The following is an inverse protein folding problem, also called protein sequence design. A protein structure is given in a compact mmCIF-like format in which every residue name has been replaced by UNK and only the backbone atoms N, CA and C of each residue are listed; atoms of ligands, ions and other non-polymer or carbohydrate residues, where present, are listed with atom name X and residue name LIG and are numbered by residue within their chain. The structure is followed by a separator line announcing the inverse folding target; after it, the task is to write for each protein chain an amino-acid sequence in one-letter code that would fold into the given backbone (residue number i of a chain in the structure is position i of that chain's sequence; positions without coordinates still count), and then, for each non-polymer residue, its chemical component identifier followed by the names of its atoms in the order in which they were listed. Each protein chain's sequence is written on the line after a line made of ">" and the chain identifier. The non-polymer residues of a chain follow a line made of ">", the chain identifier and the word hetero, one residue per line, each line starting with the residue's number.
data_IF_313037636028
#
_entry.id   IF_313037636028
#
_cell.length_a   1.000
_cell.length_b   1.000
_cell.length_c   1.000
_cell.angle_alpha   90.00
_cell.angle_beta   90.00
_cell.angle_gamma   90.00
#
_symmetry.space_group_name_H-M   'P 1'
#
loop_
_entity.id
_entity.type
_entity.pdbx_description
1 polymer ?
#
# COMPACT_ATOMS: atom_id res chain seq x y z
N UNK A 1 -12.78 -10.57 -34.35
CA UNK A 1 -13.07 -12.42 -35.18
C UNK A 1 -12.41 -12.94 -34.30
N UNK A 2 -12.47 -14.13 -33.38
CA UNK A 2 -11.86 -15.32 -33.01
C UNK A 2 -11.75 -16.41 -34.55
N UNK A 3 -10.79 -16.70 -34.72
CA UNK A 3 -10.12 -18.14 -35.64
C UNK A 3 -10.61 -19.07 -35.42
N UNK A 4 -11.80 -19.97 -35.93
CA UNK A 4 -12.46 -20.95 -35.68
C UNK A 4 -11.37 -22.05 -36.32
N UNK A 5 -10.82 -23.10 -36.00
CA UNK A 5 -10.12 -24.17 -36.06
C UNK A 5 -10.53 -25.49 -36.90
N UNK A 6 -10.66 -25.30 -37.95
CA UNK A 6 -11.02 -26.96 -38.67
C UNK A 6 -10.02 -28.32 -38.36
N UNK A 7 -10.31 -28.96 -37.89
CA UNK A 7 -9.69 -30.28 -38.13
C UNK A 7 -10.04 -31.21 -39.43
N UNK A 8 -9.29 -31.75 -40.38
CA UNK A 8 -9.09 -32.58 -40.92
C UNK A 8 -8.87 -34.36 -40.66
N UNK A 9 -9.60 -34.57 -40.30
CA UNK A 9 -9.49 -36.53 -40.20
C UNK A 9 -9.25 -37.24 -41.38
N UNK A 10 -8.19 -37.37 -41.85
CA UNK A 10 -7.57 -38.74 -42.63
C UNK A 10 -7.86 -39.73 -41.96
N UNK A 11 -8.85 -40.57 -42.08
CA UNK A 11 -8.93 -42.03 -40.99
C UNK A 11 -7.95 -43.08 -41.59
N UNK A 12 -7.15 -43.60 -39.89
CA UNK A 12 -6.72 -45.11 -40.57
C UNK A 12 -6.43 -44.78 -38.85
N UNK A 13 -7.08 -46.52 -38.62
CA UNK A 13 -7.27 -46.54 -36.62
C UNK A 13 -6.13 -47.29 -36.24
N UNK A 14 -6.04 -47.11 -34.95
CA UNK A 14 -5.77 -48.21 -34.12
C UNK A 14 -5.82 -47.97 -32.23
N UNK A 15 -6.92 -48.30 -32.28
CA UNK A 15 -6.90 -48.09 -30.42
C UNK A 15 -5.79 -48.81 -29.54
N UNK A 16 -5.81 -48.00 -28.37
CA UNK A 16 -5.72 -48.80 -26.91
C UNK A 16 -5.57 -47.44 -25.67
N UNK A 17 -6.46 -47.17 -25.04
CA UNK A 17 -6.26 -48.16 -23.04
C UNK A 17 -7.93 -47.72 -22.80
N UNK A 18 -8.28 -48.70 -21.76
CA UNK A 18 -9.25 -49.19 -21.47
C UNK A 18 -9.61 -48.53 -20.33
N UNK A 19 -10.72 -48.04 -19.75
CA UNK A 19 -11.53 -47.77 -18.72
C UNK A 19 -10.77 -46.63 -17.47
N UNK A 20 -12.16 -45.32 -17.49
CA UNK A 20 -13.03 -46.07 -16.13
C UNK A 20 -14.07 -44.81 -15.99
N UNK A 21 -15.27 -45.27 -15.91
CA UNK A 21 -16.60 -44.73 -15.96
C UNK A 21 -17.62 -44.34 -16.75
N UNK A 22 -17.81 -45.35 -17.20
CA UNK A 22 -19.31 -45.28 -17.91
C UNK A 22 -20.18 -45.16 -17.15
N UNK A 23 -20.69 -43.84 -17.37
CA UNK A 23 -22.10 -43.29 -17.34
C UNK A 23 -23.29 -43.30 -18.83
N UNK A 24 -24.00 -44.49 -19.07
CA UNK A 24 -24.90 -44.13 -19.71
C UNK A 24 -26.05 -43.11 -19.50
N UNK A 25 -25.86 -42.55 -20.27
CA UNK A 25 -27.36 -41.63 -20.16
C UNK A 25 -27.04 -41.28 -22.17
N UNK A 26 -28.22 -42.06 -22.40
CA UNK A 26 -29.21 -41.84 -23.91
C UNK A 26 -29.45 -40.61 -24.01
N UNK A 27 -28.48 -39.80 -25.51
CA UNK A 27 -28.57 -38.95 -26.39
C UNK A 27 -28.12 -39.57 -27.06
N UNK A 28 -28.65 -40.31 -28.52
CA UNK A 28 -28.05 -40.27 -30.02
C UNK A 28 -28.35 -39.00 -30.65
N UNK A 29 -27.40 -38.21 -29.91
CA UNK A 29 -27.28 -36.92 -30.99
C UNK A 29 -26.55 -37.31 -32.24
N UNK A 30 -27.26 -36.90 -33.33
CA UNK A 30 -26.97 -36.96 -34.82
C UNK A 30 -26.02 -35.90 -35.04
N UNK A 31 -24.99 -36.47 -34.82
CA UNK A 31 -23.26 -35.47 -35.21
C UNK A 31 -23.98 -34.64 -37.29
N UNK A 32 -24.57 -33.65 -36.59
CA UNK A 32 -24.62 -32.53 -38.06
C UNK A 32 -23.57 -32.75 -38.93
N UNK A 33 -23.48 -33.46 -40.04
CA UNK A 33 -22.52 -33.62 -40.71
C UNK A 33 -22.61 -32.77 -41.82
N UNK A 34 -21.90 -31.00 -42.20
CA UNK A 34 -21.52 -31.37 -43.64
C UNK A 34 -20.80 -31.23 -44.45
N UNK A 35 -21.45 -31.65 -45.66
CA UNK A 35 -20.42 -32.76 -47.10
C UNK A 35 -20.49 -31.54 -47.88
N UNK A 36 -19.22 -31.10 -48.26
CA UNK A 36 -19.15 -29.97 -49.24
C UNK A 36 -18.89 -30.75 -50.67
N UNK A 37 -19.15 -29.68 -51.45
CA UNK A 37 -19.06 -30.52 -53.13
C UNK A 37 -18.15 -31.36 -53.47
N UNK A 38 -17.18 -31.57 -53.08
CA UNK A 38 -16.06 -32.56 -52.91
C UNK A 38 -15.93 -33.93 -51.88
N UNK A 39 -16.89 -34.02 -51.70
CA UNK A 39 -17.20 -35.01 -50.57
C UNK A 39 -16.37 -35.24 -49.41
N UNK A 40 -15.99 -33.54 -48.71
CA UNK A 40 -15.21 -33.74 -47.31
C UNK A 40 -16.24 -33.40 -46.16
N UNK A 41 -16.18 -34.48 -44.90
CA UNK A 41 -17.38 -34.44 -44.21
C UNK A 41 -17.06 -33.63 -42.90
N UNK A 42 -17.31 -32.42 -42.09
CA UNK A 42 -17.00 -31.72 -41.34
C UNK A 42 -17.96 -31.66 -40.46
N UNK A 43 -17.40 -32.67 -39.20
CA UNK A 43 -17.98 -32.94 -37.78
C UNK A 43 -18.09 -31.10 -36.79
N UNK A 44 -19.03 -30.81 -36.93
CA UNK A 44 -18.94 -29.51 -35.74
C UNK A 44 -19.00 -29.78 -34.55
N UNK A 45 -17.54 -29.85 -34.16
CA UNK A 45 -16.71 -30.16 -32.43
C UNK A 45 -17.54 -29.25 -31.42
N UNK A 46 -18.29 -28.03 -31.34
CA UNK A 46 -18.67 -27.04 -30.79
C UNK A 46 -20.68 -26.73 -30.78
N UNK A 47 -21.32 -27.38 -30.30
CA UNK A 47 -22.24 -26.76 -30.57
C UNK A 47 -22.37 -25.66 -29.30
N UNK A 48 -22.32 -24.31 -29.94
CA UNK A 48 -22.71 -23.38 -29.36
C UNK A 48 -23.90 -23.49 -28.86
N UNK A 49 -24.00 -23.61 -27.29
CA UNK A 49 -25.34 -23.41 -26.67
C UNK A 49 -26.02 -22.22 -26.92
N UNK A 50 -27.49 -22.65 -27.26
CA UNK A 50 -28.11 -21.39 -27.36
C UNK A 50 -28.63 -20.34 -26.33
N UNK A 51 -28.27 -21.01 -25.23
CA UNK A 51 -27.92 -19.94 -24.02
C UNK A 51 -26.26 -19.58 -23.34
N UNK A 52 -26.13 -18.02 -23.29
CA UNK A 52 -24.60 -18.17 -22.23
C UNK A 52 -24.39 -19.53 -21.33
N UNK A 53 -23.60 -19.70 -21.69
CA UNK A 53 -23.30 -21.41 -19.88
C UNK A 53 -22.03 -20.34 -19.41
N UNK A 54 -22.11 -20.14 -18.23
CA UNK A 54 -21.30 -19.19 -17.37
C UNK A 54 -19.88 -20.43 -16.91
N UNK A 55 -19.12 -20.08 -18.04
CA UNK A 55 -17.92 -20.47 -17.54
C UNK A 55 -17.16 -20.08 -16.09
N UNK A 56 -17.39 -20.70 -15.44
CA UNK A 56 -16.74 -20.36 -13.78
C UNK A 56 -15.07 -20.71 -13.91
N UNK A 57 -14.17 -20.05 -13.56
CA UNK A 57 -13.01 -20.18 -13.15
C UNK A 57 -12.31 -20.80 -12.05
N UNK A 58 -12.57 -22.08 -11.95
CA UNK A 58 -12.85 -22.98 -10.38
C UNK A 58 -11.40 -22.62 -9.44
N UNK A 59 -10.30 -22.01 -10.69
CA UNK A 59 -8.88 -22.45 -9.63
C UNK A 59 -8.67 -20.90 -9.22
N UNK A 60 -9.26 -19.68 -9.82
CA UNK A 60 -9.53 -18.52 -9.41
C UNK A 60 -10.25 -18.45 -8.29
N UNK A 61 -11.13 -19.26 -7.95
CA UNK A 61 -12.16 -19.21 -6.64
C UNK A 61 -11.08 -20.44 -5.21
N UNK A 62 -10.35 -21.12 -5.87
CA UNK A 62 -10.13 -22.05 -4.75
C UNK A 62 -8.56 -20.78 -4.42
N UNK A 63 -8.05 -20.28 -5.12
CA UNK A 63 -6.76 -19.62 -5.18
C UNK A 63 -7.40 -18.68 -4.12
N UNK A 64 -8.44 -18.16 -4.28
CA UNK A 64 -8.93 -16.72 -3.57
C UNK A 64 -9.31 -17.28 -2.12
N UNK A 65 -9.59 -18.87 -2.05
CA UNK A 65 -9.64 -19.34 -0.61
C UNK A 65 -9.15 -19.39 0.00
N UNK A 66 -8.08 -20.12 -0.85
CA UNK A 66 -6.80 -20.46 -0.24
C UNK A 66 -5.96 -18.98 0.59
N UNK A 67 -5.86 -18.16 -0.04
CA UNK A 67 -5.20 -17.06 -0.03
C UNK A 67 -6.15 -16.50 1.55
N UNK A 68 -7.63 -16.44 1.47
CA UNK A 68 -8.14 -15.56 2.58
C UNK A 68 -8.28 -16.39 3.68
N UNK A 69 -8.08 -17.82 3.90
CA UNK A 69 -8.58 -18.45 5.02
C UNK A 69 -7.01 -18.60 5.77
N UNK A 70 -5.64 -19.15 4.92
CA UNK A 70 -4.25 -18.47 5.11
C UNK A 70 -4.02 -17.37 5.61
N UNK A 71 -4.74 -16.35 5.25
CA UNK A 71 -4.25 -14.89 5.49
C UNK A 71 -5.15 -14.69 7.04
N UNK A 72 -6.48 -15.34 7.38
CA UNK A 72 -6.82 -15.64 8.48
C UNK A 72 -6.01 -16.10 9.64
N UNK A 73 -5.82 -16.94 9.42
CA UNK A 73 -4.93 -18.23 10.33
C UNK A 73 -3.07 -17.29 10.64
N UNK A 74 -2.85 -16.95 9.70
CA UNK A 74 -1.62 -16.00 9.75
C UNK A 74 -2.01 -15.00 10.70
N UNK A 75 -2.83 -14.37 10.55
CA UNK A 75 -3.56 -12.97 11.27
C UNK A 75 -3.68 -12.79 12.56
N UNK A 76 -4.56 -14.52 12.58
CA UNK A 76 -4.41 -15.21 14.32
C UNK A 76 -3.71 -15.21 14.93
N UNK A 77 -2.64 -16.14 14.56
CA UNK A 77 -1.11 -16.27 14.91
C UNK A 77 -0.67 -14.91 15.29
N UNK A 78 -1.01 -14.18 14.31
CA UNK A 78 0.46 -12.64 14.77
C UNK A 78 -0.53 -11.82 15.79
N UNK A 79 -1.86 -12.19 15.45
CA UNK A 79 -2.39 -11.30 17.32
C UNK A 79 -2.10 -11.89 18.43
N UNK A 80 -2.18 -13.53 18.58
CA UNK A 80 -2.23 -13.71 19.36
C UNK A 80 -0.69 -13.41 20.23
N UNK A 81 0.39 -13.54 19.12
CA UNK A 81 1.90 -13.15 19.29
C UNK A 81 2.00 -11.95 20.07
N UNK A 82 1.20 -10.85 19.56
CA UNK A 82 0.77 -9.54 19.79
C UNK A 82 1.50 -8.66 19.18
N UNK A 83 1.52 -9.47 17.54
CA UNK A 83 2.69 -8.77 16.01
C UNK A 83 1.47 -8.08 15.85
N UNK A 84 1.75 -7.07 14.38
CA UNK A 84 1.32 -6.52 13.69
C UNK A 84 0.17 -7.79 12.66
N UNK A 85 -0.89 -7.73 12.36
CA UNK A 85 -2.19 -8.57 11.91
C UNK A 85 -1.40 -8.55 10.40
N UNK A 86 -0.59 -7.06 9.90
CA UNK A 86 -0.16 -7.07 8.51
C UNK A 86 1.14 -8.55 8.36
N UNK A 87 1.66 -8.47 9.18
CA UNK A 87 2.92 -9.37 9.05
C UNK A 87 2.54 -10.70 8.92
N UNK A 88 1.33 -11.28 9.76
CA UNK A 88 0.72 -12.42 9.24
C UNK A 88 0.14 -12.89 7.96
N UNK A 89 -0.20 -11.43 7.28
CA UNK A 89 -1.35 -12.06 5.76
C UNK A 89 -0.07 -11.85 5.17
N UNK A 90 0.86 -11.05 5.07
CA UNK A 90 2.32 -11.63 4.61
C UNK A 90 2.90 -12.62 4.41
N UNK A 91 3.01 -13.06 5.52
CA UNK A 91 3.87 -14.34 5.89
C UNK A 91 3.10 -15.68 5.56
N UNK A 92 2.20 -15.46 5.55
CA UNK A 92 0.78 -16.56 4.62
C UNK A 92 0.96 -16.76 3.25
N UNK A 93 1.01 -15.35 3.02
CA UNK A 93 0.84 -15.36 1.59
C UNK A 93 2.23 -15.64 0.61
N UNK A 94 3.54 -15.44 1.70
CA UNK A 94 5.00 -15.83 1.40
C UNK A 94 5.37 -17.84 1.71
N UNK A 95 4.41 -18.13 2.49
CA UNK A 95 4.02 -19.59 2.66
C UNK A 95 3.51 -20.39 1.99
N UNK A 96 2.65 -19.69 1.14
CA UNK A 96 1.49 -20.61 -0.18
C UNK A 96 2.03 -20.35 -1.52
N UNK A 97 2.59 -19.13 -1.73
CA UNK A 97 3.16 -18.56 -2.94
C UNK A 97 4.03 -19.52 -3.44
N UNK A 98 4.75 -19.48 -4.75
CA UNK A 98 5.41 -20.62 -5.44
C UNK A 98 6.75 -20.26 -4.41
N UNK A 99 7.03 -19.55 -3.81
CA UNK A 99 8.27 -19.87 -3.04
C UNK A 99 8.50 -20.76 -1.64
N UNK A 100 7.34 -20.95 -1.86
CA UNK A 100 7.31 -21.83 -0.38
C UNK A 100 6.33 -23.09 -0.99
N UNK A 101 5.07 -23.11 -0.33
CA UNK A 101 4.20 -24.64 -0.29
C UNK A 101 4.14 -24.48 -2.01
N UNK A 102 3.74 -23.52 -2.50
CA UNK A 102 3.37 -23.94 -3.99
C UNK A 102 1.84 -24.34 -4.42
N UNK A 103 0.96 -24.28 -2.93
CA UNK A 103 -0.34 -24.02 -3.09
C UNK A 103 -0.90 -23.18 -4.34
N UNK A 104 -0.40 -21.84 -4.81
CA UNK A 104 -0.84 -20.98 -5.96
C UNK A 104 0.07 -21.21 -7.25
N UNK A 105 -0.57 -21.69 -8.21
CA UNK A 105 0.64 -21.49 -9.37
C UNK A 105 -0.07 -20.13 -9.97
N UNK A 106 -0.67 -19.40 -10.41
CA UNK A 106 -1.07 -18.57 -11.38
C UNK A 106 -1.45 -17.30 -10.44
N UNK A 107 -0.33 -16.19 -10.46
CA UNK A 107 -0.02 -15.54 -9.63
C UNK A 107 -0.78 -14.57 -10.17
N UNK A 108 -1.19 -14.03 -11.60
CA UNK A 108 -1.47 -12.76 -12.19
C UNK A 108 -2.72 -12.27 -12.29
N UNK A 109 -3.71 -13.45 -11.63
CA UNK A 109 -5.01 -13.30 -11.38
C UNK A 109 -5.78 -12.82 -10.30
N UNK A 110 -4.78 -13.72 -9.35
CA UNK A 110 -4.92 -13.35 -7.59
C UNK A 110 -4.48 -12.08 -7.24
N UNK A 111 -2.88 -11.78 -8.51
CA UNK A 111 -2.64 -9.84 -7.77
C UNK A 111 -3.55 -9.44 -8.25
N UNK A 112 -4.12 -9.02 -10.07
CA UNK A 112 -5.48 -8.82 -10.03
C UNK A 112 -6.73 -8.32 -9.76
N UNK A 113 -7.26 -8.84 -8.48
CA UNK A 113 -7.62 -9.05 -7.55
C UNK A 113 -7.51 -8.24 -6.64
N UNK A 114 -6.43 -8.78 -6.14
CA UNK A 114 -5.93 -7.99 -4.88
C UNK A 114 -5.33 -6.48 -5.23
N UNK A 115 -5.41 -6.14 -6.36
CA UNK A 115 -5.12 -4.30 -6.76
C UNK A 115 -6.32 -3.52 -6.69
N UNK A 116 -7.54 -4.06 -5.98
CA UNK A 116 -8.75 -3.70 -5.59
C UNK A 116 -8.08 -3.03 -4.02
N UNK A 117 -7.46 -4.26 -3.17
CA UNK A 117 -6.76 -3.70 -2.00
C UNK A 117 -6.15 -2.43 -1.69
N UNK A 118 -5.48 -2.01 -2.84
CA UNK A 118 -4.59 -0.68 -2.88
C UNK A 118 -5.70 0.31 -2.84
N UNK A 119 -6.64 0.05 -3.85
CA UNK A 119 -7.31 1.02 -4.38
C UNK A 119 -8.47 1.34 -2.87
N UNK A 120 -8.68 0.45 -2.14
CA UNK A 120 -9.54 0.83 -1.26
C UNK A 120 -8.98 1.24 -0.12
N UNK A 121 -7.65 0.77 -0.14
CA UNK A 121 -6.23 1.07 1.03
C UNK A 121 -6.18 2.67 0.65
N UNK A 122 -5.87 3.28 -0.43
CA UNK A 122 -5.44 4.39 -0.57
C UNK A 122 -7.00 5.28 -0.33
N UNK A 123 -7.87 5.11 -0.88
CA UNK A 123 -9.19 5.27 -0.53
C UNK A 123 -9.47 6.06 0.75
N UNK A 124 -9.38 4.89 1.56
CA UNK A 124 -9.44 5.20 3.26
C UNK A 124 -8.34 6.09 4.03
N UNK A 125 -7.15 5.98 2.70
CA UNK A 125 -6.23 6.66 3.92
C UNK A 125 -6.54 8.38 3.33
N UNK A 126 -6.88 8.28 1.86
CA UNK A 126 -7.91 9.72 1.57
C UNK A 126 -8.75 10.11 2.50
N UNK A 127 -10.01 9.71 2.70
CA UNK A 127 -11.02 9.99 3.64
C UNK A 127 -10.17 10.10 4.65
N UNK A 128 -8.84 9.65 5.51
CA UNK A 128 -8.72 10.00 7.30
C UNK A 128 -7.94 11.19 6.93
N UNK A 129 -7.51 11.58 5.42
CA UNK A 129 -6.98 13.01 5.69
C UNK A 129 -7.80 14.41 5.59
N UNK A 130 -7.44 15.07 6.63
CA UNK A 130 -8.23 16.46 7.24
C UNK A 130 -7.21 17.44 7.79
N UNK A 131 -7.47 18.43 6.92
CA UNK A 131 -6.79 19.79 6.57
C UNK A 131 -7.02 20.10 8.58
N UNK A 132 -8.28 20.16 8.88
CA UNK A 132 -8.13 20.88 9.83
C UNK A 132 -7.03 20.12 10.84
N UNK A 133 -7.26 18.23 11.10
CA UNK A 133 -5.87 17.56 11.90
C UNK A 133 -4.68 18.09 11.39
N UNK A 134 -4.65 18.14 9.76
CA UNK A 134 -3.23 19.01 9.71
C UNK A 134 -2.70 20.68 10.16
N UNK A 135 -3.58 21.07 10.57
CA UNK A 135 -3.35 22.64 10.94
C UNK A 135 -3.38 22.23 12.37
N UNK A 136 -4.02 21.47 13.03
CA UNK A 136 -4.17 21.30 14.64
C UNK A 136 -2.64 20.99 14.94
N UNK A 137 -1.78 20.08 14.33
CA UNK A 137 -0.82 19.47 14.72
C UNK A 137 0.45 20.55 14.47
N UNK A 138 0.35 21.74 14.65
CA UNK A 138 1.32 22.74 14.52
C UNK A 138 2.49 22.24 13.48
N UNK A 139 3.18 24.08 12.99
CA UNK A 139 4.15 23.58 11.82
C UNK A 139 5.23 23.04 12.30
N UNK A 140 5.55 22.22 13.59
CA UNK A 140 6.55 21.38 13.50
C UNK A 140 6.29 20.33 12.97
N UNK A 141 5.26 19.56 12.89
CA UNK A 141 4.94 18.40 12.72
C UNK A 141 4.41 18.58 11.05
N UNK A 142 4.50 19.47 10.27
CA UNK A 142 4.57 19.72 9.05
C UNK A 142 6.02 19.75 8.36
N UNK A 143 6.49 20.70 9.08
CA UNK A 143 7.64 21.63 8.58
C UNK A 143 8.98 20.11 8.42
N UNK A 144 8.41 19.15 9.90
CA UNK A 144 9.43 18.38 10.38
C UNK A 144 9.55 17.66 9.56
N UNK A 145 7.98 17.14 9.23
CA UNK A 145 8.04 15.66 8.33
C UNK A 145 8.56 16.35 6.82
N UNK A 146 8.49 17.31 6.22
CA UNK A 146 8.56 17.57 5.00
C UNK A 146 10.27 17.32 4.94
N UNK A 147 10.83 18.14 6.48
CA UNK A 147 12.39 17.86 5.76
C UNK A 147 13.14 16.68 6.21
N UNK A 148 12.43 15.62 7.00
CA UNK A 148 12.50 14.46 7.00
C UNK A 148 12.32 13.78 6.00
N UNK A 149 11.23 13.81 5.02
CA UNK A 149 11.29 12.97 3.85
C UNK A 149 12.06 14.07 3.08
N UNK A 150 12.59 15.41 2.61
CA UNK A 150 13.20 15.86 1.78
C UNK A 150 15.29 15.17 2.02
N UNK A 151 15.19 15.38 3.40
CA UNK A 151 16.56 14.66 3.88
C UNK A 151 17.04 13.44 3.54
N UNK A 152 16.02 12.15 3.48
CA UNK A 152 15.69 11.08 3.09
C UNK A 152 15.96 11.10 1.96
N UNK A 153 15.26 11.72 1.06
CA UNK A 153 15.51 11.61 -0.42
C UNK A 153 16.82 11.90 -0.92
N UNK A 154 17.61 13.15 -0.28
CA UNK A 154 18.68 13.82 -0.20
C UNK A 154 19.79 12.53 -0.38
N UNK A 155 19.53 12.36 1.12
CA UNK A 155 20.57 10.89 1.53
C UNK A 155 20.80 9.87 0.84
N UNK A 156 19.77 9.19 0.53
CA UNK A 156 20.12 8.11 -0.58
C UNK A 156 19.67 8.41 -2.00
N UNK A 157 19.50 9.04 -2.36
CA UNK A 157 19.73 9.91 -3.55
C UNK A 157 21.07 9.61 -3.92
N UNK A 158 22.25 10.65 -2.76
CA UNK A 158 23.51 10.44 -2.98
C UNK A 158 24.30 9.41 -2.79
N UNK A 159 23.90 8.43 -2.24
CA UNK A 159 24.32 6.95 -2.05
C UNK A 159 23.99 6.23 -3.45
N UNK A 160 22.80 6.58 -3.96
CA UNK A 160 22.19 6.16 -5.10
C UNK A 160 23.64 6.23 -6.16
N UNK A 161 23.65 7.66 -6.53
CA UNK A 161 24.88 7.44 -7.29
C UNK A 161 26.35 7.53 -7.14
N UNK A 162 26.76 7.45 -5.48
CA UNK A 162 27.83 6.88 -5.22
C UNK A 162 28.27 5.39 -5.31
N UNK A 163 26.80 5.02 -5.31
CA UNK A 163 26.61 3.29 -5.96
C UNK A 163 26.86 2.71 -7.33
N UNK A 164 26.73 4.21 -7.95
CA UNK A 164 26.34 3.72 -9.55
C UNK A 164 25.34 4.00 -10.32
N UNK A 165 23.67 3.96 -9.32
CA UNK A 165 22.40 3.68 -9.77
C UNK A 165 21.60 5.01 -9.95
N UNK A 166 20.60 4.50 -10.47
CA UNK A 166 20.42 5.89 -10.83
C UNK A 166 19.46 6.79 -9.80
N UNK A 167 19.71 8.33 -10.04
CA UNK A 167 19.11 9.23 -9.24
C UNK A 167 17.95 9.34 -8.81
N UNK A 168 16.59 8.54 -9.80
CA UNK A 168 14.95 8.90 -9.49
C UNK A 168 15.30 7.16 -8.83
N UNK A 169 15.67 6.45 -8.59
CA UNK A 169 16.22 5.03 -8.20
C UNK A 169 16.35 5.64 -6.20
N UNK A 170 17.48 6.45 -6.31
CA UNK A 170 17.76 6.93 -5.08
C UNK A 170 16.88 7.45 -4.45
N UNK A 171 16.12 8.52 -4.89
CA UNK A 171 15.12 8.90 -4.65
C UNK A 171 13.93 8.40 -4.14
N UNK A 172 12.98 7.65 -5.05
CA UNK A 172 12.28 6.69 -4.51
C UNK A 172 12.62 5.91 -3.36
N UNK A 173 13.64 5.21 -3.46
CA UNK A 173 14.23 4.65 -1.91
C UNK A 173 14.19 5.07 -0.81
N UNK A 174 14.72 6.72 -0.74
CA UNK A 174 14.71 7.49 0.21
C UNK A 174 13.22 8.12 0.50
N UNK A 175 12.49 8.49 -0.28
CA UNK A 175 10.94 9.05 -0.33
C UNK A 175 10.32 7.63 0.33
N UNK A 176 10.53 6.01 0.17
CA UNK A 176 10.13 5.29 0.51
C UNK A 176 10.41 4.62 1.91
N UNK A 177 12.01 4.85 2.17
CA UNK A 177 12.63 4.67 3.44
C UNK A 177 12.06 5.53 4.47
N UNK A 178 11.59 6.87 4.25
CA UNK A 178 10.65 8.10 4.88
C UNK A 178 9.71 7.79 5.92
N UNK A 179 8.93 6.94 5.40
CA UNK A 179 7.56 6.92 5.34
C UNK A 179 7.72 5.78 7.22
N UNK A 180 6.96 6.54 7.61
CA UNK A 180 6.70 5.13 9.05
C UNK A 180 5.45 4.33 9.33
N UNK A 181 5.48 3.54 10.31
CA UNK A 181 3.81 2.66 10.19
C UNK A 181 2.94 4.02 11.81
N UNK A 182 1.89 4.53 10.90
CA UNK A 182 0.77 5.20 11.98
C UNK A 182 0.45 4.52 12.98
N UNK A 183 0.03 3.00 12.50
CA UNK A 183 -0.77 2.36 13.10
C UNK A 183 -0.62 1.72 14.02
N UNK A 184 0.56 1.18 14.10
CA UNK A 184 1.61 0.37 14.88
C UNK A 184 1.71 1.52 16.39
N UNK A 185 2.79 3.07 15.64
CA UNK A 185 3.04 3.84 16.87
C UNK A 185 2.05 4.46 17.82
N UNK A 186 0.69 4.24 17.16
CA UNK A 186 -0.01 5.43 17.86
C UNK A 186 -0.82 4.32 19.06
N UNK A 187 -0.50 2.85 18.51
CA UNK A 187 -1.54 2.20 19.43
C UNK A 187 -0.51 2.36 20.64
N UNK A 188 0.83 2.27 20.28
CA UNK A 188 1.80 2.23 21.78
C UNK A 188 1.93 3.40 22.39
N UNK A 189 1.39 4.50 21.89
CA UNK A 189 1.25 5.64 22.28
C UNK A 189 0.34 6.10 23.49
N UNK A 190 -1.19 5.38 23.14
CA UNK A 190 -1.71 4.81 23.63
C UNK A 190 -1.62 3.65 24.94
N UNK A 191 -1.60 2.77 24.65
CA UNK A 191 -1.33 2.05 25.26
C UNK A 191 -0.23 2.26 26.89
N UNK A 192 0.58 3.77 26.24
CA UNK A 192 1.28 4.51 27.35
C UNK A 192 0.99 5.48 28.02
N UNK A 193 -0.24 6.16 27.47
CA UNK A 193 -1.33 7.42 27.73
C UNK A 193 -0.01 8.60 27.09
N UNK A 194 0.91 8.21 26.45
CA UNK A 194 1.87 9.40 25.99
C UNK A 194 0.98 9.95 24.64
N UNK A 195 0.42 9.95 24.16
CA UNK A 195 -0.15 10.71 23.11
C UNK A 195 -0.90 12.02 23.28
N UNK A 196 -1.06 12.80 24.53
CA UNK A 196 -1.33 14.24 24.80
C UNK A 196 0.43 14.50 25.38
N UNK A 197 2.00 13.83 25.25
CA UNK A 197 2.66 14.40 25.90
C UNK A 197 3.45 14.69 24.43
N UNK A 198 4.46 15.88 24.77
CA UNK A 198 4.59 16.44 23.63
C UNK A 198 5.38 15.66 22.79
N UNK A 199 6.66 15.00 23.10
CA UNK A 199 7.00 13.76 21.78
C UNK A 199 6.00 13.10 21.16
N UNK A 200 4.78 12.63 22.01
CA UNK A 200 3.79 12.00 21.20
C UNK A 200 2.79 12.80 19.87
N UNK A 201 2.77 14.29 20.56
CA UNK A 201 1.93 14.97 19.92
C UNK A 201 2.88 15.02 18.35
N UNK A 202 3.85 15.63 18.58
CA UNK A 202 5.10 15.84 17.48
C UNK A 202 4.68 14.65 16.52
N UNK A 203 5.57 13.13 17.10
CA UNK A 203 4.97 11.82 16.53
C UNK A 203 4.07 11.73 15.63
N UNK A 204 3.22 11.72 16.35
CA UNK A 204 1.53 11.76 15.52
C UNK A 204 1.39 12.55 14.57
N UNK A 205 1.78 14.41 14.42
CA UNK A 205 1.71 14.64 13.71
C UNK A 205 2.72 14.37 12.18
N UNK A 206 3.88 14.16 12.47
CA UNK A 206 4.90 13.75 11.69
C UNK A 206 4.39 12.61 10.88
N UNK A 207 3.68 11.70 11.50
CA UNK A 207 2.78 10.42 10.92
C UNK A 207 1.87 11.29 10.01
N UNK A 208 0.65 11.61 10.84
CA UNK A 208 -0.89 12.27 9.60
C UNK A 208 0.04 12.94 8.28
N UNK A 209 1.17 13.62 8.83
CA UNK A 209 1.60 14.30 7.37
C UNK A 209 2.35 13.39 6.60
N UNK A 210 3.29 12.46 7.37
CA UNK A 210 3.61 11.43 6.23
C UNK A 210 2.46 10.50 5.71
N UNK A 211 1.54 9.99 6.15
CA UNK A 211 0.40 9.69 5.47
C UNK A 211 -0.40 10.32 4.54
N UNK A 212 -0.01 11.46 4.30
CA UNK A 212 -0.62 12.62 3.51
C UNK A 212 -0.01 13.03 2.46
N UNK A 213 1.97 12.63 2.66
CA UNK A 213 2.50 12.77 1.85
C UNK A 213 2.70 11.46 0.79
N UNK A 214 2.22 10.21 1.17
CA UNK A 214 2.16 9.12 0.80
C UNK A 214 1.00 9.15 -0.69
N UNK A 215 -0.18 9.71 -0.86
CA UNK A 215 -0.76 9.90 -1.67
C UNK A 215 -0.32 10.95 -3.01
N UNK A 216 0.64 11.71 -2.18
CA UNK A 216 1.55 12.76 -3.55
C UNK A 216 2.84 12.11 -4.19
N UNK A 217 3.50 11.19 -3.54
CA UNK A 217 4.66 10.05 -3.44
C UNK A 217 4.15 9.38 -4.60
N UNK A 218 2.69 8.75 -4.58
CA UNK A 218 2.38 8.35 -5.69
C UNK A 218 1.83 8.74 -6.94
N UNK A 219 2.16 10.48 -7.02
CA UNK A 219 1.21 11.01 -7.91
C UNK A 219 2.94 11.49 -9.30
N UNK A 220 3.77 11.13 -7.90
CA UNK A 220 5.22 11.52 -8.39
C UNK A 220 6.34 10.07 -8.83
N UNK A 221 5.68 8.90 -8.64
CA UNK A 221 6.30 7.70 -9.20
C UNK A 221 6.17 7.33 -10.75
N UNK A 222 5.03 7.87 -11.31
CA UNK A 222 4.99 8.29 -12.76
C UNK A 222 6.48 9.68 -13.37
N UNK A 223 6.75 10.19 -12.70
CA UNK A 223 7.41 11.13 -13.28
C UNK A 223 8.95 10.65 -12.78
N UNK A 224 9.26 10.02 -11.70
CA UNK A 224 10.41 8.88 -11.43
C UNK A 224 10.93 7.80 -12.12
N UNK A 225 9.72 7.25 -12.74
CA UNK A 225 10.32 6.30 -13.43
C UNK A 225 10.30 6.49 -14.88
N UNK A 226 9.78 7.63 -15.56
CA UNK A 226 10.14 8.04 -17.19
C UNK A 226 11.63 8.30 -17.57
N UNK A 227 12.31 7.52 -17.93
CA UNK A 227 13.14 6.92 -18.85
C UNK A 227 13.26 7.92 -20.07
N UNK A 228 13.78 9.20 -20.17
CA UNK A 228 14.06 9.59 -21.00
C UNK A 228 14.74 10.67 -21.16
N UNK A 229 15.72 10.87 -22.07
CA UNK A 229 16.97 12.15 -21.95
C UNK A 229 16.29 13.23 -21.43
N UNK A 230 17.48 14.38 -20.94
CA UNK A 230 17.16 15.42 -19.91
C UNK A 230 15.67 16.53 -20.90
N UNK A 231 15.89 16.53 -22.57
CA UNK A 231 15.38 17.65 -23.24
C UNK A 231 14.13 16.75 -23.13
N UNK A 232 13.51 15.50 -23.31
CA UNK A 232 12.40 14.76 -23.43
C UNK A 232 11.81 14.21 -22.17
N UNK A 233 12.97 13.92 -21.20
CA UNK A 233 12.10 13.92 -19.88
C UNK A 233 11.48 15.30 -19.50
N UNK A 234 11.77 16.70 -19.57
CA UNK A 234 11.66 17.63 -18.94
C UNK A 234 10.48 17.64 -19.87
N UNK A 235 9.87 17.76 -21.04
CA UNK A 235 8.70 17.90 -22.28
C UNK A 235 7.65 16.53 -21.26
N UNK A 236 8.18 15.95 -21.35
CA UNK A 236 7.31 14.08 -20.45
C UNK A 236 6.65 14.78 -19.26
N UNK A 237 7.72 15.05 -18.24
CA UNK A 237 7.43 15.63 -16.81
C UNK A 237 6.47 16.69 -17.19
N UNK A 238 6.57 17.82 -17.82
CA UNK A 238 5.84 18.95 -18.03
C UNK A 238 4.12 18.83 -17.97
N UNK A 239 4.43 17.63 -19.58
CA UNK A 239 3.01 17.56 -19.60
C UNK A 239 1.79 16.17 -18.38
N UNK A 240 3.13 15.61 -17.49
CA UNK A 240 2.38 14.66 -16.75
C UNK A 240 2.11 15.42 -15.50
N UNK A 241 2.74 16.51 -15.22
CA UNK A 241 2.76 17.82 -13.76
C UNK A 241 1.54 18.49 -14.25
N UNK A 242 1.26 18.80 -15.74
CA UNK A 242 0.11 19.66 -16.27
C UNK A 242 -1.09 18.59 -16.04
N UNK A 243 -1.26 17.77 -16.62
CA UNK A 243 -2.14 16.11 -16.36
C UNK A 243 -2.67 16.14 -15.12
N UNK A 244 -1.61 16.16 -13.86
CA UNK A 244 -1.91 15.98 -12.70
C UNK A 244 -2.92 17.04 -11.65
N UNK A 245 -1.89 17.95 -12.01
CA UNK A 245 -2.56 19.60 -12.05
C UNK A 245 -3.73 19.94 -12.62
N UNK A 246 -4.06 19.47 -13.62
CA UNK A 246 -5.37 19.88 -14.54
C UNK A 246 -6.43 18.55 -13.89
N UNK A 247 -5.93 17.67 -13.34
CA UNK A 247 -6.77 16.12 -12.56
C UNK A 247 -7.40 17.11 -11.31
N UNK A 248 -6.11 17.20 -10.09
CA UNK A 248 -6.30 18.04 -9.12
C UNK A 248 -7.51 19.15 -9.38
N UNK A 249 -7.38 19.71 -9.98
CA UNK A 249 -8.56 21.27 -10.11
C UNK A 249 -9.81 21.18 -10.72
N UNK A 250 -9.94 19.82 -11.60
CA UNK A 250 -10.99 19.08 -12.12
C UNK A 250 -11.73 18.22 -10.73
N UNK A 251 -10.94 17.47 -10.34
CA UNK A 251 -11.53 16.93 -8.88
C UNK A 251 -11.94 17.50 -8.08
N UNK A 252 -11.29 19.15 -7.65
CA UNK A 252 -11.32 20.15 -6.58
C UNK A 252 -12.40 20.92 -6.61
N UNK A 253 -12.81 21.02 -7.75
CA UNK A 253 -14.37 21.38 -8.66
C UNK A 253 -15.44 20.71 -8.21
N UNK A 254 -15.15 19.36 -8.92
CA UNK A 254 -16.73 18.13 -8.67
C UNK A 254 -16.65 18.17 -7.11
N UNK A 255 -15.48 18.41 -6.30
CA UNK A 255 -15.92 18.17 -4.88
C UNK A 255 -16.55 19.27 -4.42
N UNK A 256 -16.39 20.98 -4.88
CA UNK A 256 -17.02 21.46 -4.09
C UNK A 256 -18.34 21.36 -4.27
N UNK A 257 -18.90 21.34 -5.75
CA UNK A 257 -20.26 21.09 -6.49
C UNK A 257 -20.97 20.40 -6.29
N UNK A 258 -20.63 18.77 -6.72
CA UNK A 258 -20.96 17.55 -7.35
C UNK A 258 -20.93 16.66 -5.93
N UNK A 259 -20.00 16.38 -5.09
CA UNK A 259 -19.50 15.22 -4.24
C UNK A 259 -20.62 15.49 -2.89
N UNK A 260 -20.96 17.10 -2.38
CA UNK A 260 -21.38 17.30 -1.09
C UNK A 260 -23.17 16.43 -1.47
N UNK A 261 -23.41 17.00 -2.51
CA UNK A 261 -24.93 16.80 -3.22
C UNK A 261 -25.22 16.02 -3.10
N UNK A 262 -24.16 14.71 -4.02
CA UNK A 262 -24.45 13.24 -3.98
C UNK A 262 -24.65 12.53 -2.75
N UNK A 263 -23.49 12.96 -2.43
CA UNK A 263 -23.50 12.01 -0.78
C UNK A 263 -24.66 12.05 0.30
N UNK A 264 -25.02 13.74 0.01
CA UNK A 264 -26.18 13.82 1.17
C UNK A 264 -27.75 13.49 0.26
N UNK A 265 -27.84 13.14 -0.98
CA UNK A 265 -29.00 13.03 -1.91
C UNK A 265 -28.84 11.39 -1.49
N UNK A 266 -27.88 10.22 -1.33
CA UNK A 266 -27.71 8.95 -1.10
C UNK A 266 -27.95 8.73 -0.05
N UNK A 267 -27.39 9.51 1.29
CA UNK A 267 -27.87 8.99 2.67
C UNK A 267 -29.31 9.04 2.71
N UNK A 268 -29.97 10.28 2.19
CA UNK A 268 -31.05 10.35 2.26
C UNK A 268 -32.43 9.52 1.77
N UNK A 269 -31.75 8.87 0.64
CA UNK A 269 -32.33 7.99 0.03
C UNK A 269 -32.01 6.33 0.32
N UNK A 270 -30.99 6.32 1.17
CA UNK A 270 -30.58 5.50 2.26
C UNK A 270 -31.25 5.25 3.50
N UNK A 271 -31.68 5.94 3.99
CA UNK A 271 -32.29 6.11 5.12
C UNK A 271 -32.83 4.75 5.99
N UNK A 272 -33.35 3.77 5.25
CA UNK A 272 -33.51 2.71 5.93
C UNK A 272 -32.50 1.37 5.91
N UNK A 273 -31.62 1.31 4.76
CA UNK A 273 -30.50 0.48 4.77
C UNK A 273 -28.84 1.30 4.34
N UNK A 274 -28.08 1.16 4.88
CA UNK A 274 -26.60 1.44 4.58
C UNK A 274 -26.04 0.94 3.23
N UNK A 275 -26.61 -0.18 2.76
CA UNK A 275 -26.28 -1.12 1.71
C UNK A 275 -26.01 0.35 0.37
N UNK A 276 -26.63 0.25 0.08
CA UNK A 276 -27.15 1.88 -0.99
C UNK A 276 -25.95 2.87 -0.72
N UNK A 277 -25.91 3.10 0.31
CA UNK A 277 -24.82 4.93 0.47
C UNK A 277 -23.27 3.86 0.08
N UNK A 278 -23.10 2.60 0.81
CA UNK A 278 -21.78 2.01 0.39
C UNK A 278 -21.23 1.80 -0.91
N UNK A 279 -22.47 0.92 -1.46
CA UNK A 279 -22.12 0.92 -3.08
C UNK A 279 -22.43 2.29 -3.93
N UNK A 280 -22.28 3.08 -3.64
CA UNK A 280 -22.54 4.22 -4.30
C UNK A 280 -21.59 4.90 -3.66
N UNK A 281 -20.53 5.23 -2.46
CA UNK A 281 -18.99 5.30 -2.08
C UNK A 281 -18.14 4.72 -2.53
N UNK A 282 -18.40 3.02 -2.87
CA UNK A 282 -17.58 2.42 -3.69
C UNK A 282 -17.59 2.60 -5.40
N UNK A 283 -18.78 2.79 -5.60
CA UNK A 283 -18.68 3.28 -7.33
C UNK A 283 -18.20 4.42 -7.14
N UNK A 284 -18.40 5.17 -6.34
CA UNK A 284 -17.37 7.01 -6.66
C UNK A 284 -16.11 6.53 -6.81
N UNK A 285 -15.35 5.96 -5.99
CA UNK A 285 -13.85 5.51 -5.29
C UNK A 285 -13.73 4.43 -6.97
N UNK A 286 -13.84 3.75 -7.07
CA UNK A 286 -13.98 2.74 -8.54
C UNK A 286 -13.86 3.55 -9.43
N UNK A 287 -14.73 4.61 -10.30
CA UNK A 287 -14.86 5.44 -10.88
C UNK A 287 -13.77 6.72 -11.08
N UNK A 288 -13.47 7.19 -9.89
CA UNK A 288 -12.47 8.16 -9.69
C UNK A 288 -10.96 7.38 -10.07
N UNK A 289 -10.82 5.96 -9.71
CA UNK A 289 -9.71 5.37 -9.80
C UNK A 289 -9.21 5.09 -11.23
N UNK A 290 -10.63 4.95 -11.88
CA UNK A 290 -10.44 4.44 -13.01
C UNK A 290 -10.24 5.61 -14.37
N UNK A 291 -10.82 6.60 -13.87
CA UNK A 291 -11.19 8.23 -14.58
C UNK A 291 -9.50 8.13 -14.78
N UNK A 292 -8.46 8.41 -13.27
CA UNK A 292 -6.82 8.74 -13.06
C UNK A 292 -6.37 7.73 -14.00
N UNK A 293 -7.00 6.22 -14.33
CA UNK A 293 -5.54 5.64 -14.70
C UNK A 293 -5.69 5.91 -16.54
N UNK A 294 -7.22 5.95 -17.02
CA UNK A 294 -7.35 6.61 -18.47
C UNK A 294 -6.65 7.66 -18.73
N UNK A 295 -6.38 8.66 -17.48
CA UNK A 295 -5.47 10.12 -17.68
C UNK A 295 -3.85 9.74 -18.17
N UNK A 296 -3.71 8.44 -17.62
CA UNK A 296 -2.51 7.75 -17.46
C UNK A 296 -1.53 8.25 -16.27
N UNK A 297 -2.31 8.52 -15.53
CA UNK A 297 -1.72 8.75 -13.75
C UNK A 297 -1.87 7.45 -12.94
N UNK A 298 -2.78 7.31 -12.43
CA UNK A 298 -2.80 5.87 -11.66
C UNK A 298 -3.81 5.70 -11.32
N UNK A 299 -4.70 4.06 -10.98
CA UNK A 299 -5.63 3.70 -10.21
C UNK A 299 -5.35 5.07 -8.55
N UNK A 300 -3.96 4.38 -8.20
CA UNK A 300 -4.04 5.10 -6.51
C UNK A 300 -3.89 6.09 -6.53
N UNK A 301 -3.65 7.01 -7.42
CA UNK A 301 -3.86 8.38 -7.30
C UNK A 301 -5.85 8.69 -7.14
N UNK A 302 -6.30 7.65 -8.34
CA UNK A 302 -7.49 8.72 -8.10
C UNK A 302 -8.32 8.08 -7.39
N UNK A 303 -8.36 6.97 -6.62
CA UNK A 303 -8.61 6.54 -5.21
C UNK A 303 -8.04 7.29 -3.98
N UNK A 304 -6.81 7.82 -4.05
CA UNK A 304 -6.61 8.95 -2.65
C UNK A 304 -7.33 9.94 -3.00
N UNK A 305 -7.71 10.46 -4.20
CA UNK A 305 -8.30 12.09 -4.43
C UNK A 305 -9.81 11.82 -4.36
N UNK A 306 -10.40 10.41 -4.55
CA UNK A 306 -11.67 10.53 -4.31
C UNK A 306 -12.01 10.50 -2.48
N UNK A 307 -10.99 9.56 -2.04
CA UNK A 307 -11.11 9.92 -0.54
C UNK A 307 -10.99 10.92 0.10
N UNK A 308 -10.35 11.94 -0.61
CA UNK A 308 -9.80 13.28 -0.41
C UNK A 308 -10.76 14.50 -0.43
N UNK A 309 -11.82 13.76 -1.72
CA UNK A 309 -12.90 14.77 -1.76
C UNK A 309 -13.75 14.64 -0.71
N UNK A 310 -14.01 13.31 0.12
CA UNK A 310 -14.99 12.75 0.94
C UNK A 310 -14.66 13.19 2.08
N UNK A 311 -13.47 13.21 2.35
CA UNK A 311 -13.07 13.93 3.01
C UNK A 311 -13.03 15.27 3.73
N UNK A 312 -13.11 16.35 2.75
CA UNK A 312 -13.77 17.88 2.95
C UNK A 312 -15.03 18.01 4.00
N UNK A 313 -15.80 16.54 3.65
CA UNK A 313 -17.26 17.05 3.57
C UNK A 313 -17.25 16.27 5.24
N UNK A 314 -18.83 16.76 5.95
CA UNK A 314 -19.50 15.92 7.22
C UNK A 314 -19.55 14.75 7.31
N UNK A 315 -19.12 14.05 6.22
CA UNK A 315 -19.23 12.71 6.02
C UNK A 315 -17.96 11.81 6.15
N UNK A 316 -17.20 12.44 5.72
CA UNK A 316 -15.85 11.66 5.76
C UNK A 316 -15.85 10.51 6.62
N UNK A 317 -16.19 10.76 8.49
CA UNK A 317 -16.46 9.40 9.07
C UNK A 317 -17.44 8.31 8.83
N UNK A 318 -18.52 8.67 8.30
CA UNK A 318 -19.57 7.45 8.53
C UNK A 318 -18.95 7.15 7.01
N UNK A 319 -18.32 7.60 6.01
CA UNK A 319 -17.73 6.92 4.75
C UNK A 319 -16.96 6.03 5.18
N UNK A 320 -16.46 5.94 6.07
CA UNK A 320 -15.12 5.40 6.47
C UNK A 320 -15.13 4.03 7.35
N UNK A 321 -16.28 4.65 8.27
CA UNK A 321 -16.63 3.52 8.95
C UNK A 321 -17.43 2.06 8.02
N UNK A 322 -18.39 2.46 6.77
CA UNK A 322 -18.76 1.67 5.95
C UNK A 322 -17.88 1.29 4.84
N UNK A 323 -16.69 1.42 4.37
CA UNK A 323 -15.62 1.40 3.49
C UNK A 323 -14.67 0.12 4.45
N UNK A 324 -14.50 0.81 5.84
CA UNK A 324 -13.19 -0.24 6.36
C UNK A 324 -13.68 -1.72 6.39
N UNK A 325 -14.84 -2.22 6.27
CA UNK A 325 -15.01 -3.84 6.28
C UNK A 325 -14.13 -4.31 4.67
N UNK A 326 -14.91 -3.55 3.76
CA UNK A 326 -14.25 -3.67 2.17
C UNK A 326 -12.36 -4.08 2.17
N UNK A 327 -12.18 -2.19 2.85
CA UNK A 327 -10.80 -1.84 2.68
C UNK A 327 -9.86 -3.23 3.63
N UNK A 328 -10.37 -3.57 4.85
CA UNK A 328 -9.53 -4.97 5.57
C UNK A 328 -9.66 -5.89 5.17
N UNK A 329 -10.55 -6.87 4.09
CA UNK A 329 -10.48 -8.11 3.84
C UNK A 329 -9.78 -7.76 2.41
N UNK A 330 -9.65 -6.95 1.42
CA UNK A 330 -9.17 -6.26 0.43
C UNK A 330 -7.52 -6.07 0.55
N UNK A 331 -7.11 -5.10 1.73
CA UNK A 331 -5.88 -5.05 2.13
C UNK A 331 -5.35 -6.64 2.61
N UNK A 332 -5.78 -7.23 2.84
CA UNK A 332 -5.57 -9.08 3.88
C UNK A 332 -5.41 -9.21 2.39
N UNK A 333 -6.13 -9.57 1.31
CA UNK A 333 -5.48 -9.94 -0.14
C UNK A 333 -4.69 -9.37 -0.72
N UNK A 334 -3.98 -8.22 -0.78
CA UNK A 334 -3.46 -7.62 -1.34
C UNK A 334 -1.78 -7.67 -0.24
N UNK A 335 -1.99 -7.90 0.89
CA UNK A 335 -0.80 -8.03 1.47
C UNK A 335 0.18 -9.56 1.53
N UNK A 336 -1.13 -10.24 1.29
CA UNK A 336 -1.02 -11.96 1.01
C UNK A 336 -0.39 -12.17 0.00
N UNK A 337 -1.25 -11.31 -1.02
CA UNK A 337 -0.62 -11.12 -2.66
C UNK A 337 0.66 -10.89 -3.00
N UNK A 338 1.04 -9.96 -2.56
CA UNK A 338 2.91 -9.32 -2.44
C UNK A 338 3.48 -10.55 -1.63
N UNK A 339 2.98 -10.87 -0.25
CA UNK A 339 3.87 -12.46 0.21
C UNK A 339 4.03 -13.29 -0.22
N UNK A 340 3.31 -13.45 -1.16
CA UNK A 340 3.37 -15.21 -2.86
C UNK A 340 5.05 -14.70 -3.80
N UNK A 341 4.91 -13.12 -3.76
CA UNK A 341 5.87 -13.00 -4.17
C UNK A 341 7.26 -13.13 -3.61
N UNK A 342 7.09 -13.20 -2.31
CA UNK A 342 8.22 -13.21 -1.41
C UNK A 342 8.94 -14.91 -1.62
N UNK A 343 10.06 -15.04 -1.82
CA UNK A 343 10.64 -16.04 -1.68
C UNK A 343 11.63 -16.59 -0.05
N UNK A 344 10.74 -17.53 0.40
CA UNK A 344 11.01 -17.53 1.75
C UNK A 344 12.56 -18.74 1.49
N UNK A 345 13.35 -18.91 0.72
CA UNK A 345 14.88 -19.37 0.65
C UNK A 345 15.37 -17.99 0.61
N UNK A 346 15.34 -16.69 -0.53
CA UNK A 346 15.59 -16.07 -0.27
C UNK A 346 15.79 -14.98 0.94
N UNK A 347 15.17 -15.09 2.04
CA UNK A 347 14.86 -14.32 3.21
C UNK A 347 15.84 -15.22 3.90
N UNK A 348 15.76 -16.42 3.89
CA UNK A 348 16.98 -17.16 4.69
C UNK A 348 18.46 -17.49 4.23
N UNK A 349 18.54 -17.27 3.35
CA UNK A 349 19.73 -17.26 2.80
C UNK A 349 20.60 -15.74 2.59
N UNK A 350 19.79 -14.54 2.89
CA UNK A 350 20.31 -13.23 2.98
C UNK A 350 19.54 -12.52 4.27
N UNK A 351 19.34 -13.48 5.22
CA UNK A 351 18.59 -13.15 6.63
C UNK A 351 19.80 -12.16 7.30
N UNK A 352 21.22 -12.12 7.17
CA UNK A 352 22.42 -11.57 7.42
C UNK A 352 22.30 -9.83 6.84
N UNK A 353 22.22 -9.65 5.30
CA UNK A 353 21.81 -8.44 4.88
C UNK A 353 20.84 -7.98 5.05
N UNK A 354 19.45 -8.44 5.35
CA UNK A 354 17.99 -8.09 6.00
C UNK A 354 18.11 -7.52 7.27
N UNK A 355 18.87 -8.05 8.15
CA UNK A 355 19.17 -7.71 9.37
C UNK A 355 20.43 -6.47 9.58
N UNK A 356 21.07 -6.43 8.42
CA UNK A 356 21.84 -5.26 8.62
C UNK A 356 21.18 -4.17 7.99
N UNK A 357 20.58 -4.15 7.04
CA UNK A 357 19.55 -3.69 6.38
C UNK A 357 18.71 -2.84 7.49
N UNK A 358 18.15 -3.37 8.05
CA UNK A 358 16.89 -3.17 9.48
C UNK A 358 17.71 -2.37 10.19
N UNK A 359 18.83 -2.80 10.56
CA UNK A 359 18.80 -1.78 11.77
C UNK A 359 20.22 -0.75 11.22
N UNK A 360 20.57 -0.67 9.87
CA UNK A 360 21.04 0.84 9.37
C UNK A 360 19.73 1.72 9.09
N UNK A 361 18.64 1.20 8.78
CA UNK A 361 17.23 2.19 8.45
C UNK A 361 16.72 2.47 9.82
N UNK A 362 16.77 1.66 10.56
CA UNK A 362 16.41 2.24 12.34
C UNK A 362 17.41 3.21 12.70
N UNK A 363 18.34 2.81 12.48
CA UNK A 363 19.27 3.65 12.51
C UNK A 363 19.31 4.95 11.96
N UNK A 364 19.54 5.20 10.91
CA UNK A 364 19.46 6.08 9.68
C UNK A 364 18.29 7.29 10.60
N UNK A 365 17.15 6.39 10.54
CA UNK A 365 15.63 7.33 10.78
C UNK A 365 15.96 7.43 12.02
N UNK A 366 16.54 6.86 12.97
CA UNK A 366 15.98 7.34 14.63
C UNK A 366 16.98 8.87 14.51
N UNK A 367 18.50 8.58 13.35
CA UNK A 367 19.20 10.29 13.98
C UNK A 367 18.78 10.69 12.96
N UNK A 368 18.35 11.00 11.67
CA UNK A 368 17.32 12.10 10.56
C UNK A 368 16.23 12.76 11.38
N UNK A 369 15.39 11.80 11.86
CA UNK A 369 14.65 12.56 13.11
C UNK A 369 14.49 12.69 13.73
N UNK A 370 15.44 12.84 14.84
CA UNK A 370 16.16 13.50 15.84
C UNK A 370 16.97 14.56 15.50
N UNK A 371 17.43 14.47 14.65
CA UNK A 371 18.15 16.48 14.41
C UNK A 371 17.35 16.95 13.53
N UNK A 372 16.55 16.60 12.61
CA UNK A 372 15.10 17.19 12.65
C UNK A 372 14.46 17.88 13.83
N UNK A 373 14.26 17.29 14.85
CA UNK A 373 13.04 17.76 15.85
C UNK A 373 13.96 18.31 16.63
N UNK A 374 15.13 17.98 16.72
CA UNK A 374 16.18 19.08 17.29
C UNK A 374 16.57 20.41 16.53
N UNK A 375 16.48 20.20 15.45
CA UNK A 375 16.98 21.85 14.86
C UNK A 375 15.49 22.75 15.18
N UNK A 376 14.37 21.96 15.38
CA UNK A 376 13.24 23.00 16.26
C UNK A 376 12.82 23.60 17.21
N UNK A 377 14.27 23.03 17.92
CA UNK A 377 13.93 23.35 19.53
C UNK A 377 13.87 22.47 20.28
N UNK A 378 13.35 21.36 19.92
CA UNK A 378 13.11 20.06 21.53
C UNK A 378 14.15 19.60 21.82
N UNK A 379 14.18 19.23 23.38
CA UNK A 379 14.88 18.88 24.31
C UNK A 379 15.35 17.50 23.56
N UNK A 380 17.23 17.12 23.51
CA UNK A 380 17.70 15.53 22.93
C UNK A 380 17.14 14.70 23.60
N UNK A 381 16.13 14.59 24.63
CA UNK A 381 15.53 13.51 25.06
C UNK A 381 14.58 13.26 24.20
N UNK A 382 13.41 14.26 23.85
CA UNK A 382 12.04 14.51 23.31
C UNK A 382 12.67 13.79 21.59
N UNK A 383 13.83 14.67 21.23
CA UNK A 383 13.81 14.30 19.84
C UNK A 383 14.77 12.80 19.55
N UNK A 384 15.19 12.55 20.82
CA UNK A 384 15.41 10.92 20.43
C UNK A 384 14.69 9.90 20.39
N UNK A 385 13.46 10.33 21.78
CA UNK A 385 12.25 9.56 21.78
C UNK A 385 11.65 9.62 20.50
N UNK A 386 11.32 10.60 19.99
CA UNK A 386 10.46 10.71 18.79
C UNK A 386 11.05 10.44 17.65
N UNK A 387 12.64 10.45 16.84
CA UNK A 387 13.38 9.73 16.05
C UNK A 387 13.39 8.27 16.14
N UNK A 388 13.12 7.56 17.54
CA UNK A 388 13.19 6.11 17.65
C UNK A 388 11.57 5.66 17.48
N UNK A 389 10.63 6.39 17.94
CA UNK A 389 9.23 6.49 17.57
C UNK A 389 8.56 6.09 15.83
N UNK A 390 9.80 6.95 15.14
CA UNK A 390 9.52 7.01 13.84
C UNK A 390 10.02 6.08 12.80
N UNK A 391 11.28 5.55 14.01
CA UNK A 391 12.35 4.59 12.91
C UNK A 391 11.99 3.23 12.32
N UNK A 392 10.58 2.83 12.22
CA UNK A 392 9.90 2.06 11.41
C UNK A 392 9.28 2.25 9.61
N UNK A 393 9.69 1.33 9.28
CA UNK A 393 8.89 1.62 7.70
C UNK A 393 7.52 1.41 7.95
N UNK A 394 6.45 2.06 6.88
CA UNK A 394 5.33 2.04 7.20
C UNK A 394 4.68 0.99 6.36
N UNK A 395 3.39 0.71 6.73
CA UNK A 395 2.58 -0.36 5.80
C UNK A 395 2.51 -0.24 4.16
N UNK A 396 2.21 1.14 4.07
CA UNK A 396 1.65 1.87 3.12
C UNK A 396 3.19 1.71 2.07
N UNK A 397 4.28 1.42 2.48
CA UNK A 397 4.86 1.56 1.66
C UNK A 397 5.67 0.11 1.17
N UNK A 398 4.36 -1.15 1.47
CA UNK A 398 4.93 -2.20 0.19
C UNK A 398 3.84 -1.84 -0.82
N UNK A 399 2.70 -1.11 -0.81
CA UNK A 399 1.98 -0.42 -2.00
C UNK A 399 2.55 0.46 -3.23
N UNK A 400 3.40 1.62 -2.17
CA UNK A 400 4.59 2.48 -2.95
C UNK A 400 5.48 1.28 -3.77
N UNK A 401 6.21 0.65 -2.52
CA UNK A 401 7.05 -0.13 -3.71
C UNK A 401 6.42 -1.49 -4.51
N UNK A 402 5.59 -2.25 -4.64
CA UNK A 402 4.97 -2.81 -5.65
C UNK A 402 4.12 -1.81 -6.63
N UNK A 403 4.23 -0.56 -6.78
CA UNK A 403 3.81 0.22 -7.95
C UNK A 403 5.13 0.78 -8.81
N UNK A 404 6.19 0.78 -7.39
CA UNK A 404 7.32 1.39 -7.93
C UNK A 404 8.31 0.31 -9.07
N UNK A 405 8.04 -0.63 -8.73
CA UNK A 405 8.63 -2.24 -9.57
C UNK A 405 7.80 -2.28 -10.71
N UNK A 406 6.26 -2.09 -10.59
CA UNK A 406 5.30 -2.06 -12.13
C UNK A 406 5.98 -0.97 -13.04
N UNK A 407 6.43 0.20 -12.62
CA UNK A 407 6.91 1.12 -13.13
C UNK A 407 8.48 1.22 -13.71
N UNK A 408 9.09 -0.69 -13.24
CA UNK A 408 10.68 -0.32 -13.20
C UNK A 408 11.99 0.78 -13.01
N UNK A 409 10.91 1.29 -11.78
CA UNK A 409 11.77 2.14 -11.25
C UNK A 409 13.09 1.37 -10.09
N UNK A 410 12.63 0.45 -10.00
CA UNK A 410 13.50 -0.38 -8.88
C UNK A 410 13.74 -1.91 -9.22
N UNK A 411 15.28 -2.29 -9.41
CA UNK A 411 15.39 -3.51 -9.86
C UNK A 411 14.88 -4.57 -9.33
N UNK A 412 14.68 -5.99 -9.41
CA UNK A 412 13.82 -7.29 -8.91
C UNK A 412 14.84 -7.41 -7.54
N UNK A 413 16.24 -7.68 -7.41
CA UNK A 413 17.15 -7.86 -6.22
C UNK A 413 16.96 -6.55 -5.12
N UNK A 414 16.59 -5.28 -5.57
CA UNK A 414 15.98 -4.41 -4.92
C UNK A 414 14.97 -4.52 -4.37
N UNK A 415 13.98 -4.81 -5.31
CA UNK A 415 12.71 -4.74 -4.77
C UNK A 415 12.26 -5.91 -3.54
N UNK A 416 13.44 -7.29 -3.80
CA UNK A 416 12.80 -8.52 -2.89
C UNK A 416 13.43 -8.07 -1.49
N UNK A 417 14.68 -6.85 -1.28
CA UNK A 417 15.31 -6.68 -0.18
C UNK A 417 14.49 -5.24 0.27
N UNK A 418 13.90 -4.72 -0.23
CA UNK A 418 13.14 -3.39 0.36
C UNK A 418 12.15 -3.95 0.80
N UNK A 419 11.45 -5.30 0.32
CA UNK A 419 10.35 -6.01 0.72
C UNK A 419 10.65 -6.58 1.72
N UNK A 420 11.61 -7.47 2.47
CA UNK A 420 12.01 -8.07 2.92
C UNK A 420 12.37 -6.84 3.92
N UNK A 421 13.16 -6.12 4.31
CA UNK A 421 13.68 -5.20 5.19
C UNK A 421 11.84 -4.42 5.91
N UNK A 422 11.29 -4.04 5.03
CA UNK A 422 10.24 -2.98 5.41
C UNK A 422 9.27 -4.69 6.65
N UNK A 423 9.10 -5.82 5.96
CA UNK A 423 8.73 -6.77 6.45
C UNK A 423 9.31 -6.99 8.22
N UNK A 424 10.24 -7.69 8.02
CA UNK A 424 10.84 -7.55 8.79
C UNK A 424 11.15 -6.46 9.83
N UNK A 425 10.94 -5.37 9.58
CA UNK A 425 10.83 -3.62 10.34
C UNK A 425 9.51 -3.90 10.86
N UNK A 426 9.05 -3.76 10.61
CA UNK A 426 7.42 -4.21 11.09
C UNK A 426 7.42 -5.46 12.35
N UNK A 427 8.26 -6.56 12.38
CA UNK A 427 7.84 -6.95 13.37
C UNK A 427 8.94 -6.91 14.34
N UNK A 428 10.32 -6.22 14.66
CA UNK A 428 11.03 -5.57 15.37
C UNK A 428 10.65 -4.41 15.65
N UNK A 429 9.55 -3.77 15.46
CA UNK A 429 8.92 -2.32 15.66
C UNK A 429 8.54 -2.78 17.30
N UNK A 430 7.46 -3.78 17.92
CA UNK A 430 7.40 -4.02 19.19
C UNK A 430 8.31 -3.87 20.18
N UNK A 431 9.25 -4.79 19.69
CA UNK A 431 10.48 -4.94 20.17
C UNK A 431 11.39 -3.71 20.69
N UNK A 432 11.78 -2.65 19.26
CA UNK A 432 11.85 -1.04 19.67
C UNK A 432 11.78 -0.63 20.77
N UNK A 433 10.00 -0.30 20.67
CA UNK A 433 9.35 0.40 21.25
C UNK A 433 9.46 -0.34 22.78
N UNK A 434 9.62 -2.21 23.34
CA UNK A 434 9.70 -2.16 24.59
C UNK A 434 11.14 -1.59 25.13
N UNK A 435 12.61 -1.67 24.43
CA UNK A 435 13.49 -1.23 24.12
C UNK A 435 14.16 0.35 24.34
N UNK A 436 13.10 1.12 23.81
CA UNK A 436 13.30 2.45 24.72
C UNK A 436 13.59 2.72 25.21
N UNK A 437 13.33 2.99 26.88
CA UNK A 437 13.41 3.05 28.15
C UNK A 437 14.82 2.52 28.58
N UNK A 438 15.21 1.37 27.92
CA UNK A 438 16.76 0.77 27.98
C UNK A 438 17.49 1.33 27.78
N UNK A 439 17.37 1.85 25.77
CA UNK A 439 18.30 2.60 25.43
C UNK A 439 18.51 4.39 25.98
N UNK A 440 17.59 4.51 26.71
CA UNK A 440 16.97 5.89 26.99
C UNK A 440 18.45 5.88 28.49
N UNK A 441 18.33 4.95 29.53
CA UNK A 441 19.02 4.71 30.27
C UNK A 441 20.36 4.61 29.99
N UNK A 442 20.71 3.96 28.75
CA UNK A 442 21.99 3.91 28.41
C UNK A 442 22.82 5.23 27.98
N UNK A 443 22.03 5.68 27.04
CA UNK A 443 22.42 7.06 26.53
C UNK A 443 22.41 7.97 27.83
N UNK A 444 21.87 7.68 29.21
CA UNK A 444 22.37 8.62 30.23
C UNK A 444 23.57 7.96 30.80
N UNK A 445 23.73 7.11 30.89
CA UNK A 445 25.22 6.33 31.87
C UNK A 445 26.35 6.69 30.56
N UNK A 446 25.57 6.70 29.33
CA UNK A 446 26.71 7.32 28.25
C UNK A 446 27.39 8.67 28.36
N UNK A 447 26.49 9.62 28.91
CA UNK A 447 26.47 11.03 29.41
C UNK A 447 26.24 11.32 27.75
N UNK A 448 25.58 10.88 27.15
CA UNK A 448 24.78 11.16 25.76
C UNK A 448 23.57 12.45 25.90
N UNK A 449 23.11 12.11 26.88
CA UNK A 449 22.02 13.30 27.51
C UNK A 449 22.50 13.80 29.48
N UNK A 450 22.35 15.33 29.40
CA UNK A 450 22.79 15.74 30.19
C UNK A 450 22.09 15.29 31.63
N UNK A 451 22.35 15.03 32.62
CA UNK A 451 21.27 14.34 33.74
C UNK A 451 20.73 15.61 34.71
N UNK A 452 19.22 14.71 34.60
CA UNK A 452 18.55 15.58 35.88
C UNK A 452 18.94 16.91 36.50
N UNK A 453 18.92 18.03 35.69
CA UNK A 453 19.50 19.00 36.06
C UNK A 453 19.03 20.57 36.05
N UNK A 454 17.60 20.94 36.11
CA UNK A 454 16.91 22.21 36.72
C UNK A 454 15.84 22.61 36.03
N UNK A 455 14.40 22.81 36.78
CA UNK A 455 13.45 23.44 35.98
C UNK A 455 13.13 23.66 34.87
N UNK A 456 13.94 24.71 34.49
CA UNK A 456 14.25 26.22 33.51
C UNK A 456 13.60 25.75 32.32
N UNK A 457 13.64 24.53 31.52
CA UNK A 457 13.65 24.15 30.71
C UNK A 457 12.26 24.22 29.90
N UNK A 458 10.94 23.23 30.87
CA UNK A 458 9.96 23.27 30.39
C UNK A 458 9.00 24.31 30.95
N UNK A 459 10.09 25.20 31.28
CA UNK A 459 8.93 27.10 31.39
C UNK A 459 10.05 27.84 30.75
N UNK A 460 10.56 27.43 29.89
CA UNK A 460 11.39 28.28 28.73
C UNK A 460 10.50 27.46 27.30
N UNK A 461 9.79 26.23 26.84
CA UNK A 461 9.27 25.86 25.99
C UNK A 461 8.11 26.34 26.01
N UNK A 462 7.64 26.42 27.13
CA UNK A 462 5.87 27.08 27.58
C UNK A 462 5.77 28.66 27.09
N UNK A 463 6.70 29.15 27.82
CA UNK A 463 6.69 30.89 27.66
C UNK A 463 6.58 30.65 25.95
N UNK A 464 7.77 30.47 25.28
CA UNK A 464 7.88 29.96 23.47
C UNK A 464 6.18 30.19 23.01
N UNK A 465 5.95 28.83 23.81
CA UNK A 465 4.70 28.46 22.51
C UNK A 465 3.03 29.39 23.47
N UNK A 466 3.23 30.16 24.20
CA UNK A 466 2.03 30.83 24.95
C UNK A 466 3.07 32.23 24.13
N UNK A 467 4.05 32.60 23.68
CA UNK A 467 4.31 33.64 23.12
C UNK A 467 3.65 33.72 21.67
N UNK A 468 4.06 32.36 21.23
CA UNK A 468 3.23 32.28 19.51
C UNK A 468 2.30 32.28 19.42
N UNK A 469 1.16 31.69 20.18
CA UNK A 469 -0.16 31.88 20.75
C UNK A 469 -0.59 33.11 21.16
N UNK A 470 0.50 34.47 21.32
CA UNK A 470 -0.32 35.66 21.08
C UNK A 470 0.00 36.75 20.33
N UNK A 471 0.87 35.93 19.02
CA UNK A 471 0.96 36.45 18.16
C UNK A 471 0.54 36.31 16.82
N UNK A 472 -0.35 35.36 17.00
CA UNK A 472 -2.28 34.73 16.35
C UNK A 472 -3.26 35.53 17.00
#
# INVERSE_FOLDING_TARGET
>A
MPFCVCFCFSGTKSFQFQGVFSLENEDSEETTTLIDKKDNVFVMSNKKSKYPVLQVDLRLISDLVVIIVSAAIGGILFSCLGQPVIVGYLLAGSLIGPGGLEFISEMVQVETVAQFGVVFLLFALGLEFSLAKLKAVGPVAVLGGLLQILTFMFLCAITAVLCGAKLSEGVFVGSFLSMSSTAVVVKFLGERNSSSALHGQVTIGTLIFQDCAVGLLFALLPVLGGHSGLFQGMVSVGKLLLVLSLYLVAASVLCWSFVPRFLKLMMHLSSQTNELYQLAVVAFCLLSAWCSDKLGLSLELGSFVAGVMISTTDLAQHTLDQVEPIRNLFAALFLSSIGMLIHVHFLWSHVDILLASVILVIVVKTAVASIVTKAFGYSFRTSFVVGVSLAQIGEFAFVLLSRASNLNLVEGKMYLLLLGTTALSLVTTPLLFKLIPAIMNLGVLMHWFPSEGTPYSEEKALMIEAEHNRIL
#
